data_IF_424601125255
#
_entry.id   IF_424601125255
#
_cell.length_a   1.000
_cell.length_b   1.000
_cell.length_c   1.000
_cell.angle_alpha   90.00
_cell.angle_beta   90.00
_cell.angle_gamma   90.00
#
_symmetry.space_group_name_H-M   'P 1'
#
loop_
_entity.id
_entity.type
_entity.pdbx_description
1 polymer ?
#
# COMPACT_ATOMS: atom_id res chain seq x y z
N UNK A 1 3.17 -29.86 13.96
CA UNK A 1 4.27 -29.44 14.22
C UNK A 1 5.37 -28.68 13.44
N UNK A 2 4.51 -28.54 11.93
CA UNK A 2 5.27 -27.66 11.12
C UNK A 2 4.68 -26.36 10.70
N UNK A 3 3.48 -26.26 11.21
CA UNK A 3 2.99 -25.09 10.85
C UNK A 3 3.30 -23.70 12.28
N UNK A 4 3.60 -24.29 12.85
CA UNK A 4 4.04 -23.46 14.23
C UNK A 4 5.42 -22.97 14.10
N UNK A 5 6.56 -23.70 13.11
CA UNK A 5 7.81 -23.62 12.95
C UNK A 5 7.56 -22.13 11.84
N UNK A 6 7.17 -22.34 11.03
CA UNK A 6 6.23 -21.63 9.54
C UNK A 6 5.59 -20.37 10.26
N UNK A 7 4.98 -20.39 11.26
CA UNK A 7 4.08 -18.82 11.53
C UNK A 7 5.71 -18.16 12.31
N UNK A 8 6.45 -18.58 12.93
CA UNK A 8 7.29 -18.17 13.93
C UNK A 8 8.69 -17.58 12.59
N UNK A 9 8.97 -18.16 11.92
CA UNK A 9 9.51 -17.92 10.90
C UNK A 9 8.93 -16.90 10.52
N UNK A 10 8.12 -16.95 9.44
CA UNK A 10 7.26 -15.99 8.66
C UNK A 10 7.24 -14.43 9.87
N UNK A 11 6.38 -14.47 11.06
CA UNK A 11 6.67 -13.59 11.84
C UNK A 11 8.00 -13.19 12.39
N UNK A 12 8.67 -14.09 12.84
CA UNK A 12 10.05 -13.23 12.92
C UNK A 12 10.55 -12.61 11.47
N UNK A 13 10.51 -12.98 10.29
CA UNK A 13 10.84 -11.86 8.96
C UNK A 13 10.18 -11.03 8.99
N UNK A 14 8.92 -10.81 8.97
CA UNK A 14 8.46 -9.50 9.11
C UNK A 14 8.60 -8.16 10.16
N UNK A 15 8.55 -8.82 11.50
CA UNK A 15 9.65 -8.35 12.59
C UNK A 15 11.11 -7.45 11.99
N UNK A 16 11.35 -8.53 11.54
CA UNK A 16 13.17 -7.98 11.66
C UNK A 16 13.24 -6.68 10.45
N UNK A 17 12.33 -7.24 9.33
CA UNK A 17 12.04 -6.55 8.01
C UNK A 17 11.59 -5.16 8.41
N UNK A 18 10.20 -4.60 9.72
CA UNK A 18 9.51 -3.88 9.88
C UNK A 18 10.54 -3.14 10.70
N UNK A 19 11.26 -3.70 11.36
CA UNK A 19 12.27 -2.91 12.48
C UNK A 19 13.43 -2.94 11.36
N UNK A 20 14.37 -2.76 10.87
CA UNK A 20 15.24 -2.61 9.47
C UNK A 20 14.18 -1.47 8.46
N UNK A 21 13.35 -0.99 8.46
CA UNK A 21 12.48 -0.24 8.03
C UNK A 21 12.38 0.62 8.65
N UNK A 22 11.84 0.24 10.04
CA UNK A 22 11.95 1.89 10.97
C UNK A 22 13.14 2.68 11.82
N UNK A 23 14.32 1.85 11.57
CA UNK A 23 15.34 2.13 12.12
C UNK A 23 16.82 2.67 10.76
N UNK A 24 16.46 1.89 9.80
CA UNK A 24 17.77 2.05 8.60
C UNK A 24 16.67 3.14 7.77
N UNK A 25 15.46 2.59 6.76
CA UNK A 25 14.99 2.98 6.01
C UNK A 25 14.47 4.48 6.40
N UNK A 26 13.51 4.54 7.13
CA UNK A 26 12.65 5.87 7.38
C UNK A 26 13.43 6.70 7.68
N UNK A 27 14.83 6.68 8.57
CA UNK A 27 15.53 8.07 8.96
C UNK A 27 16.07 8.52 7.73
N UNK A 28 16.45 7.67 6.70
CA UNK A 28 17.12 7.48 5.33
C UNK A 28 16.28 8.54 4.39
N UNK A 29 15.55 8.25 4.21
CA UNK A 29 14.20 8.57 3.75
C UNK A 29 13.86 9.55 3.87
N UNK A 30 13.37 10.14 5.06
CA UNK A 30 12.35 11.15 5.59
C UNK A 30 13.44 12.27 5.90
N UNK A 31 12.88 13.63 5.39
CA UNK A 31 13.40 14.94 5.60
C UNK A 31 13.53 15.43 7.41
N UNK A 32 12.73 14.72 7.65
CA UNK A 32 11.82 15.33 9.08
C UNK A 32 11.54 14.32 9.26
N UNK A 33 12.03 14.26 11.39
CA UNK A 33 11.68 13.66 12.50
C UNK A 33 10.30 13.49 12.38
N UNK A 34 9.39 12.47 13.38
CA UNK A 34 7.96 12.35 13.90
C UNK A 34 7.83 13.46 14.46
N UNK A 35 8.15 14.95 15.28
CA UNK A 35 7.64 15.67 15.52
C UNK A 35 8.58 16.68 14.89
N UNK A 36 7.86 18.19 14.77
CA UNK A 36 8.99 19.34 13.95
C UNK A 36 8.33 20.16 15.12
N UNK A 37 9.03 21.41 15.78
CA UNK A 37 8.69 22.54 16.09
C UNK A 37 9.28 23.83 14.74
N UNK A 38 7.81 23.75 14.13
CA UNK A 38 7.99 24.86 13.31
C UNK A 38 7.41 26.40 13.73
N UNK A 39 8.09 26.89 14.09
CA UNK A 39 7.58 28.50 14.38
C UNK A 39 6.73 28.36 15.35
N UNK A 40 6.91 27.64 16.69
CA UNK A 40 6.10 27.72 17.64
C UNK A 40 5.07 26.75 17.63
N UNK A 41 4.59 26.19 16.65
CA UNK A 41 3.63 25.67 16.89
C UNK A 41 4.30 23.51 16.46
N UNK A 42 3.52 22.57 16.84
CA UNK A 42 4.00 20.96 17.25
C UNK A 42 3.31 21.05 15.59
N UNK A 43 3.98 20.61 14.77
CA UNK A 43 4.04 20.05 13.31
C UNK A 43 4.04 18.29 13.51
N UNK A 44 3.58 17.46 12.85
CA UNK A 44 3.44 16.12 12.18
C UNK A 44 4.35 16.44 11.08
N UNK A 45 5.37 15.27 11.47
CA UNK A 45 6.16 14.98 10.40
C UNK A 45 6.01 14.22 9.27
N UNK A 46 6.83 14.32 8.08
CA UNK A 46 6.55 12.98 7.27
C UNK A 46 7.34 11.72 7.65
N UNK A 47 7.98 11.75 8.50
CA UNK A 47 8.49 10.77 9.29
C UNK A 47 6.91 9.34 10.51
N UNK A 48 6.13 10.08 10.77
CA UNK A 48 5.53 9.72 11.46
C UNK A 48 4.26 8.76 10.84
N UNK A 49 3.82 9.05 9.21
CA UNK A 49 3.21 7.98 8.99
C UNK A 49 3.86 6.05 8.56
N UNK A 50 4.98 6.43 8.44
CA UNK A 50 5.84 5.49 7.70
C UNK A 50 6.06 4.56 8.85
N UNK A 51 6.34 5.47 10.37
CA UNK A 51 6.61 4.68 11.53
C UNK A 51 5.16 3.99 12.20
N UNK A 52 4.27 4.66 11.99
CA UNK A 52 3.08 3.89 12.47
C UNK A 52 2.38 2.78 11.33
N UNK A 53 2.86 2.96 10.07
CA UNK A 53 2.73 1.70 9.68
C UNK A 53 3.65 0.80 9.81
N UNK A 54 4.53 0.86 9.66
CA UNK A 54 5.75 -0.13 10.02
C UNK A 54 5.56 -0.99 11.36
N UNK A 55 5.52 0.02 12.50
CA UNK A 55 4.56 -0.46 14.11
C UNK A 55 3.52 -1.35 14.12
N UNK A 56 2.54 -0.96 13.02
CA UNK A 56 1.47 -2.18 12.85
C UNK A 56 1.90 -3.12 12.25
N UNK A 57 2.81 -3.07 11.20
CA UNK A 57 3.46 -4.34 10.89
C UNK A 57 3.82 -5.33 11.27
N UNK A 58 5.25 -5.13 12.25
CA UNK A 58 5.82 -5.52 13.73
C UNK A 58 4.89 -6.16 14.25
N UNK A 59 3.81 -5.24 14.61
CA UNK A 59 2.98 -6.19 15.78
C UNK A 59 2.40 -7.11 15.03
N UNK A 60 2.03 -6.81 13.96
CA UNK A 60 1.23 -8.23 13.24
C UNK A 60 2.09 -9.11 13.25
N UNK A 61 3.24 -9.20 12.73
CA UNK A 61 4.71 -10.06 13.08
C UNK A 61 4.33 -10.74 14.35
N UNK A 62 4.77 -10.46 15.07
CA UNK A 62 4.76 -10.39 16.59
C UNK A 62 3.16 -11.68 16.78
N UNK A 63 2.03 -10.63 16.45
CA UNK A 63 0.95 -11.56 16.16
C UNK A 63 0.92 -13.36 15.85
N UNK A 64 1.46 -13.01 14.26
CA UNK A 64 1.61 -14.32 13.59
C UNK A 64 2.92 -15.45 14.57
N UNK A 65 3.92 -14.84 14.96
CA UNK A 65 5.17 -15.89 15.85
C UNK A 65 4.53 -16.28 16.43
N UNK A 66 3.44 -15.60 17.68
CA UNK A 66 2.72 -15.87 18.68
C UNK A 66 1.51 -16.73 18.74
N UNK A 67 1.19 -17.11 17.33
CA UNK A 67 -0.38 -17.70 17.19
C UNK A 67 0.26 -19.72 16.90
N UNK A 68 -0.28 -19.68 18.06
CA UNK A 68 0.46 -21.48 18.20
C UNK A 68 -1.02 -22.25 16.95
N UNK A 69 -0.55 -22.93 16.21
CA UNK A 69 -1.08 -23.47 15.34
C UNK A 69 -1.69 -24.14 15.73
N UNK A 70 -3.12 -24.19 15.66
CA UNK A 70 -4.61 -24.77 16.05
C UNK A 70 -3.78 -26.28 15.24
N UNK A 71 -5.04 -27.17 15.22
CA UNK A 71 -5.20 -28.22 14.70
C UNK A 71 -5.70 -27.95 13.50
N UNK A 72 -6.04 -26.84 12.54
CA UNK A 72 -6.15 -26.43 11.45
C UNK A 72 -4.87 -27.43 10.52
N UNK A 73 -5.56 -28.29 9.85
CA UNK A 73 -4.56 -28.91 8.48
C UNK A 73 -3.48 -28.15 8.03
N UNK A 74 -2.39 -28.67 8.21
CA UNK A 74 -1.39 -27.59 7.86
C UNK A 74 -1.71 -26.78 6.51
N UNK A 75 -1.46 -25.58 6.21
CA UNK A 75 -1.93 -25.16 4.66
C UNK A 75 -0.90 -25.37 3.70
N UNK A 76 -0.94 -26.78 2.99
CA UNK A 76 -0.59 -26.79 1.36
C UNK A 76 -0.48 -25.23 0.73
N UNK A 77 0.54 -25.14 0.12
CA UNK A 77 0.47 -24.36 -1.18
C UNK A 77 -0.07 -25.39 -2.03
N UNK A 78 -1.57 -25.20 -2.42
CA UNK A 78 -2.61 -25.15 -3.15
C UNK A 78 -2.08 -24.76 -4.61
N UNK A 79 -2.12 -25.38 -6.19
CA UNK A 79 -1.96 -24.04 -7.12
C UNK A 79 -2.96 -23.46 -7.19
N UNK A 80 -4.18 -23.46 -6.73
CA UNK A 80 -5.84 -22.94 -6.95
C UNK A 80 -5.50 -21.41 -5.66
N UNK A 81 -4.55 -21.76 -4.52
CA UNK A 81 -4.76 -20.53 -3.71
C UNK A 81 -3.07 -19.42 -4.07
N UNK A 82 -2.20 -20.50 -4.88
CA UNK A 82 -1.20 -19.78 -5.76
C UNK A 82 -1.80 -18.49 -7.02
N UNK A 83 -2.71 -19.56 -7.42
CA UNK A 83 -3.21 -18.92 -8.85
C UNK A 83 -3.88 -17.46 -8.19
N UNK A 84 -5.30 -17.57 -7.44
CA UNK A 84 -5.95 -16.86 -6.97
C UNK A 84 -4.64 -15.18 -5.79
N UNK A 85 -3.66 -16.18 -5.64
CA UNK A 85 -2.78 -15.01 -4.61
C UNK A 85 -1.99 -14.12 -5.84
N UNK A 86 -1.87 -14.70 -7.14
CA UNK A 86 -1.17 -14.01 -8.49
C UNK A 86 -2.11 -13.03 -9.14
N UNK A 87 -3.41 -13.68 -9.30
CA UNK A 87 -4.71 -12.66 -9.39
C UNK A 87 -4.70 -11.83 -8.98
N UNK A 88 -5.08 -11.96 -7.37
CA UNK A 88 -4.60 -10.50 -6.08
C UNK A 88 -3.88 -9.65 -6.52
N UNK A 89 -2.82 -10.38 -6.41
CA UNK A 89 -1.77 -9.15 -6.96
C UNK A 89 -1.82 -8.51 -8.43
N UNK A 90 -2.00 -9.32 -9.35
CA UNK A 90 -2.34 -8.59 -10.72
C UNK A 90 -3.38 -7.64 -10.85
N UNK A 91 -4.38 -7.59 -9.41
CA UNK A 91 -5.29 -6.92 -9.94
C UNK A 91 -4.93 -5.35 -9.30
N UNK A 92 -3.85 -5.63 -8.33
CA UNK A 92 -3.52 -4.40 -7.61
C UNK A 92 -3.04 -3.88 -8.10
N UNK A 93 -1.86 -4.48 -8.98
CA UNK A 93 -0.55 -3.47 -9.81
C UNK A 93 -1.46 -3.23 -10.71
N UNK A 94 -2.53 -3.67 -11.24
CA UNK A 94 -3.17 -2.89 -12.84
C UNK A 94 -4.01 -2.03 -11.78
N UNK A 95 -4.83 -2.00 -10.90
CA UNK A 95 -5.54 -0.87 -9.97
C UNK A 95 -4.15 0.38 -10.11
N UNK A 96 -3.05 0.11 -9.37
CA UNK A 96 -2.08 1.27 -9.27
C UNK A 96 -1.71 1.55 -10.37
N UNK A 97 -1.42 0.77 -11.82
CA UNK A 97 -1.28 1.88 -13.14
C UNK A 97 -2.17 2.12 -13.50
N UNK A 98 -3.40 1.75 -13.39
CA UNK A 98 -4.68 2.52 -13.82
C UNK A 98 -4.97 3.85 -13.16
N UNK A 99 -4.42 4.00 -11.50
CA UNK A 99 -4.09 5.39 -10.99
C UNK A 99 -3.67 6.41 -10.96
N UNK A 100 -2.33 5.66 -11.90
CA UNK A 100 -1.08 6.35 -12.65
C UNK A 100 -1.45 7.22 -13.70
N UNK A 101 -2.56 6.19 -14.68
CA UNK A 101 -2.34 6.85 -15.71
C UNK A 101 -3.70 7.27 -16.57
N UNK A 102 -4.73 7.26 -15.72
CA UNK A 102 -5.99 7.61 -15.74
C UNK A 102 -5.92 9.38 -15.62
N UNK A 103 -4.93 10.07 -15.14
CA UNK A 103 -4.66 11.50 -14.89
C UNK A 103 -4.46 11.90 -16.60
N UNK A 104 -3.19 11.85 -16.69
CA UNK A 104 -3.08 12.42 -18.26
C UNK A 104 -3.94 12.10 -18.98
N UNK A 105 -4.63 10.23 -19.08
CA UNK A 105 -5.66 9.93 -20.17
C UNK A 105 -6.87 10.88 -19.98
N UNK A 106 -7.09 11.51 -19.16
CA UNK A 106 -8.30 12.13 -19.29
C UNK A 106 -8.39 13.28 -19.15
N UNK A 107 -6.97 14.19 -18.97
CA UNK A 107 -7.02 15.76 -19.86
C UNK A 107 -6.20 15.54 -20.90
N UNK A 108 -6.25 14.14 -21.34
CA UNK A 108 -5.64 13.91 -23.16
C UNK A 108 -7.15 14.38 -23.88
N UNK A 109 -8.06 13.39 -23.10
CA UNK A 109 -10.07 13.27 -23.17
C UNK A 109 -10.28 14.75 -23.84
N UNK A 110 -10.35 15.34 -22.36
CA UNK A 110 -10.41 16.40 -22.51
C UNK A 110 -9.92 17.78 -23.38
N UNK A 111 -8.87 17.87 -23.41
CA UNK A 111 -7.82 18.62 -24.69
C UNK A 111 -8.44 18.25 -25.80
N UNK A 112 -8.80 17.03 -26.51
CA UNK A 112 -9.51 16.68 -27.60
C UNK A 112 -11.38 17.09 -27.50
N UNK A 113 -11.61 17.56 -26.74
CA UNK A 113 -13.10 18.53 -26.24
C UNK A 113 -12.93 19.39 -26.18
N UNK A 114 -11.68 20.36 -26.14
CA UNK A 114 -11.90 21.51 -26.26
C UNK A 114 -11.66 22.29 -24.82
N UNK A 115 -11.63 21.57 -24.00
CA UNK A 115 -12.47 21.89 -22.36
C UNK A 115 -11.53 22.35 -21.73
N UNK A 116 -10.17 22.03 -21.92
CA UNK A 116 -9.05 22.73 -21.56
C UNK A 116 -7.84 22.79 -22.93
N UNK A 117 -7.10 23.49 -22.35
CA UNK A 117 -5.67 23.86 -22.77
C UNK A 117 -4.68 23.47 -22.21
N UNK A 118 -4.54 23.32 -20.60
CA UNK A 118 -3.14 23.35 -20.27
C UNK A 118 -3.15 22.04 -20.11
N UNK A 119 -1.47 21.39 -19.59
CA UNK A 119 -1.24 20.46 -19.49
C UNK A 119 -1.54 19.75 -18.32
N UNK A 120 -1.58 18.31 -18.08
CA UNK A 120 -2.24 17.45 -16.80
C UNK A 120 -0.72 18.20 -15.87
N UNK A 121 0.09 18.31 -15.85
CA UNK A 121 1.16 18.68 -14.80
C UNK A 121 0.73 19.81 -14.24
N UNK A 122 0.12 20.75 -15.02
CA UNK A 122 -0.12 22.23 -14.20
C UNK A 122 -2.04 21.63 -13.43
N UNK A 123 -2.21 20.98 -14.09
CA UNK A 123 -3.67 20.64 -13.65
C UNK A 123 -4.10 19.68 -12.29
N UNK A 124 -2.55 18.98 -12.31
CA UNK A 124 -3.07 17.46 -11.12
C UNK A 124 -3.02 18.38 -9.68
N UNK A 125 -2.52 19.40 -9.58
CA UNK A 125 -3.10 19.69 -7.79
C UNK A 125 -4.10 20.54 -7.98
N UNK A 126 -4.94 20.25 -9.12
CA UNK A 126 -6.60 21.06 -8.87
C UNK A 126 -7.61 19.93 -9.15
N UNK A 127 -8.56 20.38 -8.39
CA UNK A 127 -10.05 20.01 -8.99
C UNK A 127 -10.42 19.69 -10.03
N UNK A 128 -11.00 18.53 -10.50
CA UNK A 128 -11.07 17.74 -10.31
C UNK A 128 -9.73 16.32 -10.79
N UNK A 129 -9.16 17.06 -11.58
CA UNK A 129 -7.89 16.19 -11.84
C UNK A 129 -7.27 15.42 -10.98
N UNK A 130 -6.99 16.30 -9.62
CA UNK A 130 -6.04 15.18 -8.78
C UNK A 130 -6.94 14.11 -7.84
N UNK A 131 -8.00 14.00 -8.50
CA UNK A 131 -9.00 12.44 -8.07
C UNK A 131 -9.25 11.90 -9.10
N UNK A 132 -9.20 12.18 -10.34
CA UNK A 132 -9.96 11.39 -11.06
C UNK A 132 -9.15 9.87 -11.45
N UNK A 133 -7.40 9.84 -11.25
CA UNK A 133 -6.41 8.49 -10.68
C UNK A 133 -7.22 7.71 -9.20
N UNK A 134 -7.30 8.06 -8.59
CA UNK A 134 -7.64 7.38 -7.52
C UNK A 134 -9.40 7.51 -7.55
N UNK A 135 -10.06 8.11 -8.10
CA UNK A 135 -11.73 7.43 -8.06
C UNK A 135 -11.75 5.95 -9.04
N UNK A 136 -11.03 6.24 -10.17
CA UNK A 136 -11.22 5.21 -11.41
C UNK A 136 -10.62 3.84 -10.71
N UNK A 137 -9.05 4.38 -10.35
CA UNK A 137 -8.26 2.95 -10.10
C UNK A 137 -8.48 2.40 -9.09
N UNK A 138 -9.18 2.86 -7.86
CA UNK A 138 -10.02 2.41 -6.48
C UNK A 138 -11.06 1.80 -6.65
N UNK A 139 -12.15 2.55 -7.71
CA UNK A 139 -13.40 1.68 -8.03
C UNK A 139 -13.15 0.23 -8.81
N UNK A 140 -12.03 0.35 -9.55
CA UNK A 140 -11.66 -0.95 -10.51
C UNK A 140 -11.25 -1.60 -9.41
N UNK A 141 -10.13 -1.30 -8.72
CA UNK A 141 -9.90 -2.50 -7.14
C UNK A 141 -10.67 -2.69 -6.59
N UNK A 142 -11.76 -1.90 -5.98
CA UNK A 142 -13.17 -3.11 -5.11
C UNK A 142 -13.78 -3.29 -5.81
N UNK A 143 -14.62 -2.83 -6.95
CA UNK A 143 -15.17 -3.90 -7.61
C UNK A 143 -14.86 -5.38 -8.33
N UNK A 144 -13.58 -5.05 -8.85
CA UNK A 144 -12.98 -6.46 -9.40
C UNK A 144 -12.67 -7.21 -8.02
N UNK A 145 -12.32 -7.06 -7.00
CA UNK A 145 -12.35 -7.87 -5.52
C UNK A 145 -13.48 -8.28 -4.97
N UNK A 146 -14.75 -7.68 -5.14
CA UNK A 146 -15.88 -7.81 -5.22
C UNK A 146 -16.74 -8.89 -5.74
N UNK A 147 -16.26 -8.49 -7.12
CA UNK A 147 -16.30 -9.70 -8.09
C UNK A 147 -15.40 -11.08 -8.66
N UNK A 148 -14.11 -10.64 -7.62
CA UNK A 148 -13.32 -12.66 -7.48
C UNK A 148 -13.63 -13.06 -6.23
N UNK A 149 -14.65 -12.78 -5.36
CA UNK A 149 -14.67 -13.53 -3.69
C UNK A 149 -16.05 -13.96 -4.58
#
# INVERSE_FOLDING_TARGET
MLGDRANRILGGCVIILALLAIFVWVPNDTATGMILRQRGRLSIGDAMAPMFAFGLIGLAGILIALEKGGDLPASHINRTNIRFLTIFIGIFLLSIVLMRWSGPFVVLVAKAFELTEQSYRDLRDTVPWKYTGFVIGGTFLVTTMMSLM
#
